data_IF_783629934888
#
_entry.id   IF_783629934888
#
_cell.length_a   1.000
_cell.length_b   1.000
_cell.length_c   1.000
_cell.angle_alpha   90.00
_cell.angle_beta   90.00
_cell.angle_gamma   90.00
#
_symmetry.space_group_name_H-M   'P 1'
#
loop_
_entity.id
_entity.type
_entity.pdbx_description
1 polymer ?
#
# COMPACT_ATOMS: atom_id res chain seq x y z
N UNK A 1 -7.65 24.03 -9.35
CA UNK A 1 -6.87 23.66 -7.91
C UNK A 1 -5.84 23.64 -8.00
N UNK A 2 -4.81 24.22 -7.74
CA UNK A 2 -3.81 24.29 -7.87
C UNK A 2 -3.10 22.84 -7.29
N UNK A 3 -2.33 22.14 -8.40
CA UNK A 3 -2.10 20.65 -8.41
C UNK A 3 -0.62 21.02 -7.84
N UNK A 4 -0.40 20.76 -6.85
CA UNK A 4 0.64 20.35 -5.75
C UNK A 4 1.26 19.42 -6.50
N UNK A 5 1.68 18.70 -6.71
CA UNK A 5 2.39 17.19 -7.01
C UNK A 5 3.46 16.87 -5.96
N UNK A 6 3.92 15.98 -5.71
CA UNK A 6 5.19 15.58 -5.09
C UNK A 6 6.43 16.32 -5.95
N UNK A 7 7.27 16.88 -5.09
CA UNK A 7 8.18 17.85 -5.67
C UNK A 7 9.66 16.87 -5.40
N UNK A 8 10.38 16.50 -6.00
CA UNK A 8 11.68 16.00 -5.81
C UNK A 8 12.91 17.18 -5.99
N UNK A 9 13.62 17.08 -4.51
CA UNK A 9 14.98 17.82 -4.72
C UNK A 9 16.15 16.97 -4.04
N UNK A 10 16.77 17.27 -5.52
CA UNK A 10 18.22 16.74 -5.86
C UNK A 10 18.98 17.09 -5.16
N UNK A 11 19.21 18.51 -4.57
CA UNK A 11 20.15 19.29 -3.98
C UNK A 11 20.80 18.79 -2.86
N UNK A 12 20.20 17.82 -1.75
CA UNK A 12 21.22 17.53 -1.16
C UNK A 12 22.11 15.80 -1.21
N UNK A 13 21.97 15.76 -2.44
CA UNK A 13 22.84 14.54 -3.23
C UNK A 13 24.11 15.45 -3.74
N UNK A 14 23.99 16.94 -4.01
CA UNK A 14 25.14 17.43 -4.51
C UNK A 14 26.23 18.13 -4.00
N UNK A 15 27.26 17.35 -3.13
CA UNK A 15 28.51 17.36 -2.20
C UNK A 15 30.04 17.83 -3.07
N UNK A 16 30.52 18.75 -2.83
CA UNK A 16 31.86 18.50 -3.15
C UNK A 16 32.94 17.81 -3.11
N UNK A 17 33.06 16.89 -1.82
CA UNK A 17 33.67 16.03 -1.03
C UNK A 17 33.21 14.51 -1.55
N UNK A 18 31.95 14.42 -0.97
CA UNK A 18 31.20 13.25 -1.07
C UNK A 18 30.22 12.53 -1.84
N UNK A 19 29.48 13.82 -2.62
CA UNK A 19 28.60 13.77 -3.15
C UNK A 19 28.64 13.32 -4.68
N UNK A 20 27.47 13.59 -5.25
CA UNK A 20 27.37 13.08 -6.88
C UNK A 20 27.97 14.98 -7.23
N UNK A 21 28.79 14.62 -8.55
CA UNK A 21 28.49 15.69 -9.21
C UNK A 21 27.25 16.07 -9.64
N UNK A 22 26.84 17.57 -10.46
CA UNK A 22 25.57 17.91 -10.77
C UNK A 22 25.43 17.48 -12.49
N UNK A 23 26.53 17.33 -12.37
CA UNK A 23 25.94 16.80 -14.26
C UNK A 23 25.91 15.20 -14.13
N UNK A 24 25.89 14.17 -13.12
CA UNK A 24 25.94 13.14 -13.16
C UNK A 24 24.61 12.67 -13.50
N UNK A 25 23.43 13.06 -13.77
CA UNK A 25 22.39 12.67 -13.42
C UNK A 25 21.82 12.82 -15.28
N UNK A 26 22.74 14.18 -15.82
CA UNK A 26 22.88 14.32 -17.29
C UNK A 26 23.72 13.05 -18.14
N UNK A 27 24.64 13.02 -17.44
CA UNK A 27 25.45 11.96 -17.96
C UNK A 27 24.77 10.12 -18.16
N UNK A 28 23.95 10.02 -16.86
CA UNK A 28 23.01 8.68 -16.91
C UNK A 28 22.11 8.81 -17.70
N UNK A 29 21.67 9.53 -18.53
CA UNK A 29 19.90 10.03 -18.83
C UNK A 29 19.82 8.84 -19.92
N UNK A 30 20.59 8.78 -20.42
CA UNK A 30 20.33 7.26 -21.61
C UNK A 30 20.16 6.18 -20.91
N UNK A 31 21.12 5.76 -20.19
CA UNK A 31 21.06 4.62 -19.78
C UNK A 31 19.58 4.60 -18.98
N UNK A 32 19.00 5.55 -17.96
CA UNK A 32 17.68 5.71 -17.61
C UNK A 32 16.36 6.24 -18.01
N UNK A 33 16.64 6.50 -19.43
CA UNK A 33 15.76 6.69 -20.87
C UNK A 33 15.48 5.04 -20.97
N UNK A 34 16.33 4.32 -21.19
CA UNK A 34 16.78 2.80 -21.87
C UNK A 34 15.75 1.85 -20.84
N UNK A 35 16.51 1.87 -19.10
CA UNK A 35 15.59 1.56 -17.94
C UNK A 35 14.09 1.69 -18.19
N UNK A 36 13.88 3.46 -18.30
CA UNK A 36 12.02 3.43 -18.37
C UNK A 36 11.42 2.88 -19.64
N UNK A 37 11.73 2.69 -20.67
CA UNK A 37 11.85 1.94 -21.82
C UNK A 37 11.52 0.38 -21.71
N UNK A 38 11.95 0.18 -20.89
CA UNK A 38 12.25 -1.58 -20.76
C UNK A 38 11.10 -1.71 -19.23
N UNK A 39 10.88 -0.83 -18.25
CA UNK A 39 10.34 -1.02 -17.41
C UNK A 39 8.40 -0.61 -18.34
N UNK A 40 8.11 -0.16 -19.14
CA UNK A 40 7.20 -0.13 -19.80
C UNK A 40 7.01 -0.81 -20.97
N UNK A 41 7.81 -1.55 -21.56
CA UNK A 41 7.00 -2.38 -22.37
C UNK A 41 7.02 -3.75 -21.72
N UNK A 42 7.83 -4.05 -20.24
CA UNK A 42 7.40 -5.25 -19.33
C UNK A 42 5.46 -4.84 -18.70
N UNK A 43 5.30 -3.67 -18.82
CA UNK A 43 3.88 -3.01 -18.36
C UNK A 43 3.04 -3.26 -19.17
N UNK A 44 3.67 -3.20 -20.60
CA UNK A 44 2.93 -3.39 -22.17
C UNK A 44 2.46 -5.34 -22.54
N UNK A 45 3.77 -5.96 -22.03
CA UNK A 45 3.93 -6.86 -22.14
C UNK A 45 2.84 -8.00 -21.39
N UNK A 46 2.93 -7.24 -19.75
CA UNK A 46 1.95 -7.86 -18.91
C UNK A 46 0.70 -7.96 -19.24
N UNK A 47 0.11 -6.57 -19.26
CA UNK A 47 -1.18 -6.22 -19.66
C UNK A 47 -1.89 -7.21 -21.22
N UNK A 48 -1.01 -7.43 -22.08
CA UNK A 48 -1.23 -8.43 -23.01
C UNK A 48 -1.49 -9.33 -22.83
N UNK A 49 -1.16 -10.10 -22.03
CA UNK A 49 -1.08 -11.98 -21.70
C UNK A 49 -0.53 -12.55 -23.00
N UNK A 50 0.80 -11.97 -23.18
CA UNK A 50 1.66 -12.66 -24.37
C UNK A 50 2.95 -13.46 -23.58
N UNK A 51 3.56 -13.77 -24.34
CA UNK A 51 4.63 -15.09 -24.04
C UNK A 51 5.44 -13.89 -23.30
N UNK A 52 5.91 -14.24 -21.99
CA UNK A 52 6.73 -13.75 -21.44
C UNK A 52 8.04 -14.74 -21.61
N UNK A 53 9.47 -13.66 -21.94
CA UNK A 53 10.55 -14.32 -22.08
C UNK A 53 11.19 -15.03 -20.92
N UNK A 54 12.08 -16.45 -20.97
CA UNK A 54 12.21 -16.95 -20.24
C UNK A 54 13.06 -16.39 -18.66
N UNK A 55 14.20 -15.54 -19.17
CA UNK A 55 14.60 -14.49 -18.63
C UNK A 55 13.97 -13.16 -17.68
N UNK A 56 12.33 -13.13 -17.89
CA UNK A 56 11.32 -12.05 -17.25
C UNK A 56 10.45 -12.92 -16.62
N UNK A 57 10.66 -13.83 -16.02
CA UNK A 57 9.71 -15.12 -15.70
C UNK A 57 10.02 -15.13 -13.98
N UNK A 58 9.53 -14.38 -13.26
CA UNK A 58 7.85 -14.16 -13.52
C UNK A 58 8.08 -12.82 -13.85
N UNK A 59 7.18 -12.38 -14.52
CA UNK A 59 6.71 -10.65 -15.31
C UNK A 59 5.93 -10.43 -14.21
N UNK A 60 6.45 -9.60 -13.49
CA UNK A 60 6.13 -8.38 -12.14
C UNK A 60 5.80 -7.68 -12.40
N UNK A 61 4.86 -6.85 -13.33
CA UNK A 61 5.05 -5.27 -13.69
C UNK A 61 3.65 -4.91 -14.11
N UNK A 62 2.69 -6.45 -13.47
CA UNK A 62 1.02 -5.25 -12.83
C UNK A 62 1.10 -4.38 -12.54
N UNK A 63 1.84 -4.10 -11.21
CA UNK A 63 1.32 -3.27 -10.97
C UNK A 63 1.65 -1.71 -11.21
N UNK A 64 2.24 -1.30 -12.19
CA UNK A 64 2.68 -0.19 -12.67
C UNK A 64 0.76 0.37 -13.62
N UNK A 65 0.38 -0.39 -13.79
CA UNK A 65 -1.09 -0.03 -14.11
C UNK A 65 -2.41 -0.21 -13.10
N UNK A 66 -2.05 -0.75 -12.47
CA UNK A 66 -2.94 -1.16 -11.20
C UNK A 66 -3.57 -0.27 -10.65
N UNK A 67 -3.16 0.97 -10.40
CA UNK A 67 -4.16 2.31 -10.10
C UNK A 67 -5.20 3.03 -11.34
N UNK A 68 -4.84 2.68 -12.17
CA UNK A 68 -6.09 3.20 -13.34
C UNK A 68 -6.70 1.95 -13.79
N UNK A 69 -6.77 0.47 -13.52
CA UNK A 69 -7.14 -0.56 -13.69
C UNK A 69 -8.08 -0.28 -13.03
N UNK A 70 -7.74 -0.27 -11.44
CA UNK A 70 -9.22 -0.23 -10.49
C UNK A 70 -9.72 0.84 -10.47
N UNK A 71 -9.58 1.87 -11.15
CA UNK A 71 -10.55 2.98 -10.86
C UNK A 71 -11.10 3.15 -12.20
N UNK A 72 -11.13 2.64 -13.24
CA UNK A 72 -12.02 2.13 -14.88
C UNK A 72 -12.69 1.55 -14.33
N UNK A 73 -12.32 0.33 -13.83
CA UNK A 73 -12.96 -0.70 -13.20
C UNK A 73 -14.46 -0.35 -12.22
N UNK A 74 -13.86 0.31 -11.12
CA UNK A 74 -14.83 1.35 -10.45
C UNK A 74 -16.43 1.95 -11.45
N UNK A 75 -15.41 2.54 -12.49
CA UNK A 75 -16.59 3.78 -12.76
C UNK A 75 -17.68 2.64 -13.82
N UNK A 76 -17.00 1.84 -14.37
CA UNK A 76 -17.70 0.65 -15.20
C UNK A 76 -18.94 0.01 -14.61
N UNK A 77 -18.18 -0.78 -13.37
CA UNK A 77 -19.22 -1.44 -12.42
C UNK A 77 -19.41 -1.49 -11.10
N UNK A 78 -19.00 -0.22 -10.94
CA UNK A 78 -19.55 0.50 -9.26
C UNK A 78 -18.99 -0.74 -8.34
N UNK A 79 -19.48 -1.08 -7.48
CA UNK A 79 -19.32 -1.52 -6.37
C UNK A 79 -19.69 -3.31 -6.52
N UNK A 80 -19.53 -3.73 -8.18
CA UNK A 80 -18.85 -5.33 -8.46
C UNK A 80 -17.71 -5.18 -9.12
N UNK A 81 -16.77 -3.92 -8.93
CA UNK A 81 -15.19 -3.79 -8.98
C UNK A 81 -14.79 -4.41 -7.84
N UNK A 82 -13.57 -4.90 -8.50
CA UNK A 82 -12.73 -4.85 -7.00
C UNK A 82 -12.52 -3.68 -5.57
N UNK A 83 -12.18 -2.64 -6.42
CA UNK A 83 -12.14 -1.60 -5.84
C UNK A 83 -13.72 -1.07 -4.75
N UNK A 84 -14.94 -1.25 -5.79
CA UNK A 84 -16.23 -1.34 -4.76
C UNK A 84 -15.92 -2.74 -3.71
N UNK A 85 -16.20 -3.76 -4.03
CA UNK A 85 -15.68 -4.62 -3.28
C UNK A 85 -15.18 -4.21 -1.99
N UNK A 86 -13.90 -3.87 -1.76
CA UNK A 86 -12.67 -3.54 -0.73
C UNK A 86 -13.50 -2.42 0.13
N UNK A 87 -14.08 -1.45 -0.89
CA UNK A 87 -15.08 -0.12 -0.11
C UNK A 87 -16.14 -0.77 0.81
N UNK A 88 -16.99 -1.42 0.22
CA UNK A 88 -17.93 -2.27 0.66
C UNK A 88 -17.59 -3.47 2.05
N UNK A 89 -16.53 -4.23 1.78
CA UNK A 89 -15.90 -4.26 3.05
C UNK A 89 -15.76 -3.60 4.22
N UNK A 90 -15.11 -2.23 3.88
CA UNK A 90 -14.37 -1.54 5.07
C UNK A 90 -15.84 -0.96 5.66
N UNK A 91 -16.50 -0.81 4.78
CA UNK A 91 -17.87 -0.50 5.67
C UNK A 91 -18.78 -1.35 6.61
N UNK A 92 -18.39 -2.15 5.91
CA UNK A 92 -18.92 -3.90 6.62
C UNK A 92 -18.31 -3.69 7.99
N UNK A 93 -17.53 -3.58 8.03
CA UNK A 93 -16.16 -4.23 9.12
C UNK A 93 -16.65 -2.36 10.04
N UNK A 94 -16.51 -1.21 9.43
CA UNK A 94 -16.96 -0.12 10.26
C UNK A 94 -18.49 -0.40 11.15
N UNK A 95 -19.32 -0.86 10.54
CA UNK A 95 -20.30 -1.58 11.30
C UNK A 95 -20.44 -2.16 11.90
N UNK A 96 -19.54 -3.57 11.96
CA UNK A 96 -19.78 -4.58 12.81
C UNK A 96 -18.72 -5.13 13.94
N UNK A 97 -17.36 -4.19 13.65
CA UNK A 97 -16.47 -4.48 14.63
C UNK A 97 -15.79 -3.36 15.31
N UNK A 98 -15.17 -3.38 16.32
CA UNK A 98 -14.61 -2.48 17.05
C UNK A 98 -13.09 -2.74 17.07
N UNK A 99 -12.66 -3.60 16.60
CA UNK A 99 -11.01 -4.13 16.27
C UNK A 99 -10.92 -4.67 15.32
N UNK A 100 -9.97 -4.93 14.14
CA UNK A 100 -9.49 -5.09 13.26
C UNK A 100 -7.94 -5.81 13.48
N UNK A 101 -7.71 -6.72 13.07
CA UNK A 101 -6.22 -7.60 13.30
C UNK A 101 -5.40 -7.82 11.97
N UNK A 102 -4.61 -7.39 11.70
CA UNK A 102 -4.26 -7.50 10.44
C UNK A 102 -2.98 -8.43 10.32
N UNK A 103 -3.36 -10.02 9.65
CA UNK A 103 -2.10 -11.04 10.10
C UNK A 103 -1.38 -11.13 8.59
N UNK A 104 0.26 -10.67 8.79
CA UNK A 104 0.59 -10.47 7.99
C UNK A 104 1.89 -10.29 8.17
N UNK A 105 3.10 -10.82 7.24
CA UNK A 105 4.50 -10.43 7.10
C UNK A 105 4.45 -9.77 5.88
N UNK A 106 6.36 -8.93 5.81
CA UNK A 106 6.97 -8.38 4.94
C UNK A 106 5.75 -7.10 3.71
N UNK A 107 5.75 -7.46 2.56
CA UNK A 107 4.67 -6.71 2.08
C UNK A 107 2.94 -6.61 1.91
N UNK A 108 2.54 -7.73 2.75
CA UNK A 108 1.16 -8.37 3.34
C UNK A 108 1.03 -7.57 4.80
N UNK A 109 2.03 -6.70 5.18
CA UNK A 109 1.53 -5.82 6.76
C UNK A 109 2.51 -4.07 6.59
N UNK A 110 4.04 -4.03 5.54
CA UNK A 110 4.21 -3.15 5.49
C UNK A 110 3.90 -2.03 5.06
N UNK A 111 2.75 -2.57 3.68
CA UNK A 111 2.23 -1.12 2.97
C UNK A 111 0.97 -0.89 3.76
N UNK A 112 0.28 -1.77 4.84
CA UNK A 112 -0.98 -1.75 5.20
C UNK A 112 -0.77 -0.65 6.41
N UNK A 113 0.48 -0.92 6.90
CA UNK A 113 1.06 0.05 8.43
C UNK A 113 1.66 1.60 8.03
N UNK A 114 2.18 1.63 7.40
CA UNK A 114 2.64 2.83 6.52
C UNK A 114 1.73 3.70 6.45
N UNK A 115 0.56 2.79 5.71
CA UNK A 115 -0.52 4.05 5.60
C UNK A 115 -1.75 4.32 6.61
N UNK A 116 -1.96 3.19 7.25
CA UNK A 116 -2.45 3.53 8.83
C UNK A 116 -1.80 4.49 9.37
N UNK A 117 0.18 4.44 9.75
CA UNK A 117 0.29 5.49 10.77
C UNK A 117 0.66 7.07 9.86
N UNK A 118 0.99 6.69 8.48
CA UNK A 118 0.62 7.98 7.53
C UNK A 118 -0.57 8.81 7.81
N UNK A 119 -1.60 8.22 7.48
CA UNK A 119 -3.15 8.44 7.16
C UNK A 119 -4.03 9.17 8.44
N UNK A 120 -3.49 8.00 9.20
CA UNK A 120 -4.85 8.05 10.84
C UNK A 120 -4.18 8.90 11.80
N UNK A 121 -5.08 9.35 12.79
CA UNK A 121 -4.44 10.25 13.94
C UNK A 121 -3.51 9.23 14.83
N UNK A 122 -2.37 9.86 15.27
CA UNK A 122 -1.71 9.36 15.73
C UNK A 122 -1.33 8.07 17.03
N UNK A 123 -2.61 8.65 17.89
CA UNK A 123 -3.19 7.97 18.67
C UNK A 123 -4.77 7.35 18.83
N UNK A 124 -5.06 6.87 16.46
CA UNK A 124 -6.48 6.08 16.85
C UNK A 124 -6.98 5.17 17.68
N UNK A 125 -5.97 4.26 17.74
CA UNK A 125 -6.45 3.30 18.71
C UNK A 125 -7.09 3.52 20.42
N UNK A 126 -6.30 4.79 21.06
CA UNK A 126 -6.81 5.36 21.73
C UNK A 126 -7.67 5.97 22.08
N UNK A 127 -8.41 6.22 20.92
CA UNK A 127 -9.49 7.17 20.91
C UNK A 127 -10.67 6.39 20.97
N UNK A 128 -11.62 6.94 21.45
CA UNK A 128 -13.20 6.61 22.15
C UNK A 128 -14.03 6.61 20.03
N UNK A 129 -14.30 5.09 19.78
CA UNK A 129 -15.15 5.03 18.55
C UNK A 129 -15.35 6.17 17.83
N UNK A 130 -16.35 7.04 18.44
CA UNK A 130 -16.90 8.48 18.08
C UNK A 130 -16.11 9.45 17.40
N UNK A 131 -15.12 9.34 18.14
CA UNK A 131 -13.45 10.36 17.69
C UNK A 131 -13.08 9.69 16.31
N UNK A 132 -13.29 8.29 16.37
CA UNK A 132 -12.55 7.23 14.84
C UNK A 132 -13.46 7.63 13.66
N UNK A 133 -14.84 8.53 13.82
CA UNK A 133 -15.59 8.14 13.12
C UNK A 133 -16.29 6.96 12.75
N UNK A 134 -16.66 6.20 13.90
CA UNK A 134 -16.76 4.75 14.10
C UNK A 134 -16.04 4.02 12.93
N UNK A 135 -14.87 3.92 12.99
CA UNK A 135 -13.93 3.03 11.93
C UNK A 135 -13.01 2.55 13.45
N UNK A 136 -13.17 0.80 13.27
CA UNK A 136 -12.35 0.15 14.50
C UNK A 136 -11.19 0.55 14.94
N UNK A 137 -10.67 -0.11 15.51
CA UNK A 137 -9.24 0.02 16.46
C UNK A 137 -8.37 -1.37 15.24
N UNK A 138 -7.06 -0.63 14.61
CA UNK A 138 -6.24 -1.56 13.51
C UNK A 138 -5.07 -1.86 14.68
N UNK A 139 -4.66 -3.16 14.24
CA UNK A 139 -3.55 -4.12 14.91
C UNK A 139 -3.11 -4.72 14.00
N UNK A 140 -1.77 -5.17 13.82
CA UNK A 140 -1.14 -5.56 13.29
C UNK A 140 -0.66 -7.04 13.98
N UNK A 141 -0.57 -7.74 13.39
CA UNK A 141 0.38 -9.48 13.99
C UNK A 141 0.72 -10.40 13.02
N UNK A 142 1.43 -11.05 13.30
CA UNK A 142 2.44 -12.49 12.44
C UNK A 142 3.14 -11.67 11.89
N UNK A 143 3.79 -10.29 11.73
CA UNK A 143 5.14 -10.37 11.23
C UNK A 143 6.52 -10.16 11.96
N UNK A 144 6.53 -11.32 13.03
CA UNK A 144 7.03 -12.11 14.00
C UNK A 144 6.57 -12.68 14.91
N UNK A 145 7.77 -13.86 15.72
CA UNK A 145 7.37 -15.38 16.24
C UNK A 145 6.99 -14.49 17.82
N UNK A 146 6.65 -13.45 17.98
CA UNK A 146 6.90 -12.96 19.33
C UNK A 146 5.63 -13.25 20.09
N UNK A 147 6.03 -14.24 20.94
CA UNK A 147 4.76 -15.11 21.76
C UNK A 147 4.56 -13.92 22.95
N UNK A 148 5.40 -12.72 23.55
CA UNK A 148 4.41 -11.81 24.49
C UNK A 148 3.55 -10.89 23.65
N UNK A 149 4.02 -10.72 22.19
CA UNK A 149 3.19 -9.35 21.30
C UNK A 149 1.50 -10.07 21.15
N UNK A 150 2.31 -11.41 20.81
CA UNK A 150 0.71 -12.40 20.30
C UNK A 150 -0.23 -12.39 21.46
N UNK A 151 0.53 -12.80 22.44
CA UNK A 151 -0.23 -12.94 23.52
C UNK A 151 -0.96 -11.61 24.73
N UNK A 152 -0.43 -10.58 24.31
CA UNK A 152 -1.01 -8.86 24.60
C UNK A 152 -1.94 -9.05 23.38
N UNK A 153 -2.15 -9.56 22.24
CA UNK A 153 -3.09 -8.86 20.85
C UNK A 153 -4.47 -9.96 21.56
N UNK A 154 -4.25 -10.88 22.00
CA UNK A 154 -5.02 -12.11 22.38
C UNK A 154 -6.09 -11.36 23.56
N UNK A 155 -5.03 -10.90 24.66
CA UNK A 155 -5.56 -10.40 26.05
C UNK A 155 -6.72 -9.06 25.67
N UNK A 156 -6.32 -8.02 24.47
CA UNK A 156 -6.88 -7.14 24.01
C UNK A 156 -7.79 -7.43 23.50
N UNK A 157 -8.19 -8.67 22.53
CA UNK A 157 -9.31 -9.18 22.08
C UNK A 157 -10.48 -9.80 22.99
N UNK A 158 -10.10 -10.32 24.08
CA UNK A 158 -10.88 -11.42 25.13
C UNK A 158 -11.48 -10.09 25.96
N UNK A 159 -11.72 -9.11 26.07
CA UNK A 159 -12.48 -8.04 26.81
C UNK A 159 -13.83 -7.67 25.67
N UNK A 160 -13.91 -8.15 24.40
CA UNK A 160 -15.37 -7.96 23.84
C UNK A 160 -15.63 -9.27 23.41
N UNK A 161 -17.18 -8.85 23.04
CA UNK A 161 -17.97 -9.60 22.81
C UNK A 161 -17.76 -9.83 21.60
N UNK A 162 -18.07 -10.90 20.99
CA UNK A 162 -17.20 -10.97 19.49
C UNK A 162 -18.82 -11.38 18.74
N UNK A 163 -19.04 -10.20 18.12
CA UNK A 163 -19.65 -10.47 16.72
C UNK A 163 -19.05 -10.96 15.26
N UNK A 164 -19.37 -12.01 15.04
CA UNK A 164 -18.78 -12.33 13.49
C UNK A 164 -19.22 -11.46 12.41
N UNK A 165 -18.27 -11.51 11.56
CA UNK A 165 -18.71 -10.87 10.66
C UNK A 165 -18.58 -11.56 9.00
N UNK A 166 -19.79 -12.83 9.35
CA UNK A 166 -19.90 -13.16 7.92
C UNK A 166 -20.30 -12.90 6.84
#
# INVERSE_FOLDING_TARGET
>A
MPTTGLRYDPQGVYLPEHGLAENTLTEMSDRLGATRAEVLADAELWASGGDVPAEKIPLDAGFIELPNRLLDEYRSSGDASELGQIIATAQRLREHVDRVVCLGIGGSYMGARALFEACAHPHHNELARARRDGWPRIYFSGNNVDNDAMAGTLDLLRDCSATSVD
#
